data_IF_904472422166
#
_entry.id   IF_904472422166
#
_cell.length_a   1.000
_cell.length_b   1.000
_cell.length_c   1.000
_cell.angle_alpha   90.00
_cell.angle_beta   90.00
_cell.angle_gamma   90.00
#
_symmetry.space_group_name_H-M   'P 1'
#
loop_
_entity.id
_entity.type
_entity.pdbx_description
1 polymer ?
#
# COMPACT_ATOMS: atom_id res chain seq x y z
N UNK A 1 28.98 -18.62 18.66
CA UNK A 1 29.40 -16.88 18.26
C UNK A 1 29.74 -16.42 16.80
N UNK A 2 29.53 -17.06 15.94
CA UNK A 2 29.64 -16.53 14.57
C UNK A 2 29.23 -15.55 14.25
N UNK A 3 27.73 -15.35 14.53
CA UNK A 3 27.28 -14.31 14.22
C UNK A 3 26.51 -12.78 14.79
N UNK A 4 27.82 -12.85 15.70
CA UNK A 4 27.94 -11.12 16.94
C UNK A 4 27.50 -10.45 15.54
N UNK A 5 26.71 -9.70 16.13
CA UNK A 5 26.84 -7.68 15.46
C UNK A 5 27.55 -7.22 15.04
N UNK A 6 29.01 -6.92 15.63
CA UNK A 6 30.12 -7.07 16.10
C UNK A 6 31.33 -7.01 14.58
N UNK A 7 31.12 -8.72 14.57
CA UNK A 7 31.80 -9.34 13.37
C UNK A 7 31.12 -8.72 12.05
N UNK A 8 29.81 -8.59 12.05
CA UNK A 8 29.44 -8.05 11.03
C UNK A 8 29.39 -6.42 10.95
N UNK A 9 29.56 -5.77 11.25
CA UNK A 9 30.11 -4.14 11.30
C UNK A 9 31.95 -3.90 10.99
N UNK A 10 32.30 -5.94 11.26
CA UNK A 10 33.92 -5.39 11.02
C UNK A 10 34.03 -5.48 9.63
N UNK A 11 32.80 -6.45 8.74
CA UNK A 11 32.96 -6.81 7.40
C UNK A 11 33.28 -5.71 6.53
N UNK A 12 34.19 -6.41 5.63
CA UNK A 12 34.96 -5.45 4.63
C UNK A 12 33.47 -4.82 3.58
N UNK A 13 32.99 -5.76 3.11
CA UNK A 13 31.39 -5.66 2.10
C UNK A 13 30.28 -5.37 3.17
N UNK A 14 30.32 -4.99 4.32
CA UNK A 14 29.08 -4.24 5.18
C UNK A 14 29.77 -2.84 5.22
N UNK A 15 31.03 -2.42 5.28
CA UNK A 15 31.68 -1.01 5.39
C UNK A 15 31.75 -0.45 4.12
N UNK A 16 32.04 -1.09 3.62
CA UNK A 16 31.60 -0.44 1.61
C UNK A 16 30.15 -0.32 1.25
N UNK A 17 29.27 -1.03 2.07
CA UNK A 17 27.54 -0.70 1.54
C UNK A 17 27.16 0.49 2.61
N UNK A 18 28.09 0.55 3.87
CA UNK A 18 27.62 1.90 4.82
C UNK A 18 27.63 2.52 4.50
N UNK A 19 28.66 2.91 3.50
CA UNK A 19 29.37 4.43 2.89
C UNK A 19 28.52 4.53 1.38
N UNK A 20 28.12 3.36 0.70
CA UNK A 20 27.29 3.69 -0.28
C UNK A 20 26.22 4.16 -0.01
N UNK A 21 25.67 3.54 1.29
CA UNK A 21 24.52 4.48 1.57
C UNK A 21 24.32 5.55 2.09
N UNK A 22 25.73 6.08 3.12
CA UNK A 22 25.84 7.51 3.18
C UNK A 22 26.22 8.43 2.30
N UNK A 23 27.06 7.73 1.27
CA UNK A 23 26.85 8.62 0.10
C UNK A 23 25.32 9.27 -0.73
N UNK A 24 24.75 8.35 -1.10
CA UNK A 24 23.39 8.48 -1.99
C UNK A 24 22.60 9.61 -1.19
N UNK A 25 22.30 9.32 0.23
CA UNK A 25 21.50 10.31 1.03
C UNK A 25 21.80 11.46 1.12
N UNK A 26 23.58 12.00 0.51
CA UNK A 26 23.63 13.05 1.07
C UNK A 26 23.14 14.11 -0.41
N UNK A 27 22.55 13.26 -1.61
CA UNK A 27 21.99 13.98 -2.77
C UNK A 27 20.60 14.42 -2.31
N UNK A 28 19.73 13.56 -1.30
CA UNK A 28 18.48 14.33 -0.84
C UNK A 28 18.19 14.68 0.24
N UNK A 29 19.18 15.28 0.94
CA UNK A 29 19.32 16.40 1.82
C UNK A 29 18.76 16.44 2.84
N UNK A 30 18.90 14.52 3.07
CA UNK A 30 18.26 14.29 4.58
C UNK A 30 19.49 13.67 5.01
N UNK A 31 20.71 13.66 6.25
CA UNK A 31 21.67 13.30 6.60
C UNK A 31 21.40 12.14 7.40
N UNK A 32 20.97 10.63 6.80
CA UNK A 32 20.68 9.92 7.24
C UNK A 32 22.21 8.78 7.87
N UNK A 33 22.15 8.61 9.13
CA UNK A 33 23.37 7.97 9.32
C UNK A 33 23.09 6.63 9.16
N UNK A 34 23.76 5.58 8.91
CA UNK A 34 23.38 4.31 8.12
C UNK A 34 23.39 2.94 9.53
N UNK A 35 24.19 3.42 10.44
CA UNK A 35 24.59 3.00 12.01
C UNK A 35 25.24 4.08 13.05
N UNK A 36 23.62 4.04 13.51
CA UNK A 36 23.82 5.03 15.14
C UNK A 36 23.97 3.86 16.34
N UNK A 37 25.09 4.13 17.08
CA UNK A 37 25.60 3.42 18.37
C UNK A 37 25.30 4.22 19.45
N UNK A 38 24.45 3.96 20.59
CA UNK A 38 23.69 4.82 21.43
C UNK A 38 24.50 4.24 23.37
N UNK A 39 25.65 4.46 23.27
CA UNK A 39 26.30 3.99 24.86
C UNK A 39 25.77 3.91 26.34
N UNK A 40 24.61 4.53 26.49
CA UNK A 40 24.14 5.49 27.78
C UNK A 40 22.90 5.56 27.43
N UNK A 41 22.13 5.60 29.28
CA UNK A 41 20.71 6.08 29.05
C UNK A 41 19.98 4.73 28.91
N UNK A 42 18.36 5.29 28.87
CA UNK A 42 17.63 3.89 28.53
C UNK A 42 17.48 3.63 27.02
N UNK A 43 18.29 4.24 25.99
CA UNK A 43 17.68 4.36 24.75
C UNK A 43 18.85 3.17 24.40
N UNK A 44 19.60 2.57 24.94
CA UNK A 44 21.13 1.99 24.87
C UNK A 44 20.88 0.31 23.87
N UNK A 45 21.82 0.78 22.18
CA UNK A 45 21.55 0.39 21.54
C UNK A 45 22.28 0.72 20.22
N UNK A 46 22.56 -0.29 18.76
CA UNK A 46 22.81 0.11 18.02
C UNK A 46 21.67 -0.15 16.91
N UNK A 47 21.33 1.75 16.49
CA UNK A 47 20.31 1.89 14.96
C UNK A 47 21.16 1.69 13.94
N UNK A 48 20.21 0.97 12.92
CA UNK A 48 20.70 0.76 12.05
C UNK A 48 19.62 0.85 10.63
N UNK A 49 19.83 1.34 9.65
CA UNK A 49 19.09 1.52 8.45
C UNK A 49 18.34 0.24 7.82
N UNK A 50 17.11 0.25 7.50
CA UNK A 50 16.28 -0.90 7.03
C UNK A 50 16.99 -1.55 5.66
N UNK A 51 18.10 -1.13 5.21
CA UNK A 51 19.19 -1.65 4.25
C UNK A 51 20.46 -2.84 4.93
N UNK A 52 20.58 -2.29 6.45
CA UNK A 52 21.47 -2.87 6.45
C UNK A 52 20.96 -3.99 7.06
N UNK A 53 19.72 -3.73 7.66
CA UNK A 53 18.90 -5.17 8.76
C UNK A 53 18.80 -6.39 7.33
N UNK A 54 18.62 -5.41 5.93
CA UNK A 54 18.70 -6.96 5.16
C UNK A 54 19.41 -7.54 4.86
N UNK A 55 21.03 -6.56 4.51
CA UNK A 55 22.15 -7.64 4.74
C UNK A 55 22.57 -8.40 5.63
N UNK A 56 22.21 -7.48 7.15
CA UNK A 56 22.66 -8.83 7.99
C UNK A 56 21.68 -9.77 8.33
N UNK A 57 20.23 -9.96 8.01
CA UNK A 57 19.51 -11.06 7.56
C UNK A 57 19.78 -11.98 6.45
N UNK A 58 20.68 -11.78 5.45
CA UNK A 58 21.10 -12.54 4.36
C UNK A 58 22.61 -13.11 5.10
N UNK A 59 23.26 -12.17 5.33
CA UNK A 59 24.55 -12.54 5.85
C UNK A 59 24.50 -13.97 6.88
N UNK A 60 23.26 -13.66 7.90
CA UNK A 60 23.22 -14.82 8.82
C UNK A 60 22.80 -16.20 8.55
N UNK A 61 21.72 -15.69 7.24
CA UNK A 61 21.15 -17.01 6.37
C UNK A 61 21.02 -17.03 5.25
N UNK A 62 21.61 -18.04 5.00
CA UNK A 62 21.94 -18.11 2.97
C UNK A 62 20.56 -18.64 2.72
N UNK A 63 19.70 -19.19 3.21
CA UNK A 63 18.63 -19.40 2.91
C UNK A 63 17.69 -18.65 2.70
N UNK A 64 17.48 -17.41 3.08
CA UNK A 64 17.23 -16.10 3.53
C UNK A 64 17.38 -15.11 2.16
N UNK A 65 18.74 -15.19 2.18
CA UNK A 65 19.17 -14.33 1.03
C UNK A 65 19.00 -15.07 -0.56
N UNK A 66 18.74 -16.37 -0.59
CA UNK A 66 18.40 -17.07 -1.41
C UNK A 66 16.93 -16.51 -2.16
N UNK A 67 16.07 -16.74 -1.09
CA UNK A 67 15.15 -16.17 -0.76
C UNK A 67 14.50 -14.38 -1.38
N UNK A 68 15.74 -13.50 -0.98
CA UNK A 68 15.26 -12.13 -1.24
C UNK A 68 15.69 -12.32 -2.97
N UNK A 69 16.77 -12.70 -2.96
CA UNK A 69 17.61 -12.80 -4.92
C UNK A 69 16.91 -13.33 -5.65
N UNK A 70 15.94 -14.36 -5.39
CA UNK A 70 14.58 -15.07 -6.19
C UNK A 70 13.32 -14.14 -6.29
N UNK A 71 13.16 -13.19 -4.82
CA UNK A 71 12.07 -12.60 -4.81
C UNK A 71 12.24 -11.20 -6.02
N UNK A 72 13.16 -10.65 -5.69
CA UNK A 72 13.45 -9.57 -7.00
C UNK A 72 13.62 -9.89 -8.11
N UNK A 73 14.53 -10.98 -8.77
CA UNK A 73 14.42 -11.71 -10.06
C UNK A 73 12.73 -11.40 -10.23
N UNK A 74 11.87 -12.00 -9.68
CA UNK A 74 10.57 -12.49 -10.37
C UNK A 74 9.95 -11.16 -10.27
N UNK A 75 10.30 -10.28 -9.10
CA UNK A 75 9.77 -8.54 -9.13
C UNK A 75 9.99 -7.96 -10.43
N UNK A 76 11.33 -7.79 -11.33
CA UNK A 76 11.77 -7.32 -12.35
C UNK A 76 11.31 -7.69 -13.26
N UNK A 77 11.00 -9.32 -13.65
CA UNK A 77 10.38 -9.64 -14.20
C UNK A 77 8.70 -9.57 -14.92
N UNK A 78 8.42 -8.90 -13.69
CA UNK A 78 6.99 -8.43 -13.63
C UNK A 78 6.10 -9.52 -13.01
N UNK A 79 6.78 -10.86 -12.57
CA UNK A 79 6.06 -12.08 -11.85
C UNK A 79 5.73 -11.41 -10.22
N UNK A 80 4.42 -11.75 -9.83
CA UNK A 80 3.77 -11.56 -8.69
C UNK A 80 4.79 -12.85 -7.61
N UNK A 81 5.72 -12.21 -6.74
CA UNK A 81 6.43 -13.35 -5.89
C UNK A 81 5.23 -13.34 -5.38
N UNK A 82 4.96 -14.64 -4.78
CA UNK A 82 3.82 -15.59 -3.71
C UNK A 82 4.82 -15.20 -2.52
N UNK A 83 4.30 -14.30 -1.79
CA UNK A 83 4.38 -14.46 -0.38
C UNK A 83 4.69 -16.12 -0.29
N UNK A 84 5.81 -17.08 0.64
CA UNK A 84 6.47 -17.92 0.18
C UNK A 84 5.27 -19.30 1.22
N UNK A 85 3.90 -20.03 0.46
CA UNK A 85 3.12 -20.73 1.32
C UNK A 85 4.08 -21.43 2.40
N UNK A 86 4.38 -20.77 3.59
CA UNK A 86 4.58 -21.48 4.50
C UNK A 86 3.56 -22.97 4.63
N UNK A 87 3.63 -24.22 4.29
CA UNK A 87 3.33 -25.30 4.93
C UNK A 87 2.24 -25.09 5.52
N UNK A 88 0.68 -25.13 4.97
CA UNK A 88 -0.41 -24.86 5.81
C UNK A 88 -0.42 -25.53 7.27
N UNK A 89 -0.25 -25.28 8.37
CA UNK A 89 -0.31 -25.17 9.35
C UNK A 89 -1.63 -24.34 9.29
N UNK A 90 -2.83 -24.98 9.51
CA UNK A 90 -4.06 -24.61 9.22
C UNK A 90 -4.43 -23.29 10.54
N UNK A 91 -3.65 -22.29 10.38
CA UNK A 91 -3.95 -20.90 10.74
C UNK A 91 -5.15 -20.78 10.97
N UNK A 92 -5.49 -20.85 12.28
CA UNK A 92 -7.32 -20.92 12.04
C UNK A 92 -7.94 -19.37 11.23
N UNK A 93 -8.50 -20.21 10.30
CA UNK A 93 -8.84 -19.41 9.31
C UNK A 93 -9.93 -18.41 9.72
N UNK A 94 -9.75 -17.27 9.24
CA UNK A 94 -9.77 -16.02 9.74
C UNK A 94 -11.57 -16.16 9.56
N UNK A 95 -12.41 -15.21 10.08
CA UNK A 95 -14.15 -15.82 9.52
C UNK A 95 -14.27 -14.91 8.36
N UNK A 96 -15.10 -15.61 7.58
CA UNK A 96 -15.65 -14.52 6.32
C UNK A 96 -15.80 -12.63 7.08
N UNK A 97 -15.58 -11.93 5.36
CA UNK A 97 -16.56 -10.58 5.86
C UNK A 97 -17.57 -10.42 6.60
N UNK A 98 -18.19 -9.77 7.16
CA UNK A 98 -19.46 -9.75 7.39
C UNK A 98 -20.38 -9.19 6.82
N UNK A 99 -21.89 -8.61 6.65
CA UNK A 99 -22.11 -8.11 5.49
C UNK A 99 -22.28 -6.48 5.33
N UNK A 100 -21.94 -5.87 6.48
CA UNK A 100 -21.56 -4.73 6.57
C UNK A 100 -20.29 -4.16 6.02
N UNK A 101 -18.87 -5.04 6.28
CA UNK A 101 -17.55 -4.96 5.66
C UNK A 101 -18.07 -5.38 4.14
N UNK A 102 -18.42 -6.46 3.67
CA UNK A 102 -18.67 -6.65 2.35
C UNK A 102 -19.50 -5.82 1.64
N UNK A 103 -20.31 -4.86 1.95
CA UNK A 103 -21.12 -3.61 1.31
C UNK A 103 -20.06 -2.20 1.72
N UNK A 104 -19.54 -2.13 2.59
CA UNK A 104 -17.99 -1.04 2.99
C UNK A 104 -16.96 -1.48 1.31
N UNK A 105 -16.71 -3.04 1.30
CA UNK A 105 -15.63 -3.29 0.40
C UNK A 105 -16.27 -2.90 -1.26
N UNK A 106 -17.69 -3.23 -1.29
CA UNK A 106 -18.27 -2.78 -2.58
C UNK A 106 -18.80 -1.85 -3.13
N UNK A 107 -18.79 -0.67 -1.86
CA UNK A 107 -18.86 0.64 -1.84
C UNK A 107 -17.16 1.07 -2.28
N UNK A 108 -16.41 0.95 -1.84
CA UNK A 108 -15.49 1.30 -2.58
C UNK A 108 -15.05 0.87 -3.71
N UNK A 109 -14.88 -0.35 -4.29
CA UNK A 109 -14.94 -0.48 -5.75
C UNK A 109 -15.22 -0.16 -6.47
N UNK A 110 -17.20 0.31 -6.51
CA UNK A 110 -18.08 0.97 -6.92
C UNK A 110 -17.55 2.22 -7.19
N UNK A 111 -17.21 3.40 -5.95
CA UNK A 111 -16.47 4.70 -5.85
C UNK A 111 -15.52 4.43 -7.03
N UNK A 112 -14.70 3.73 -6.75
CA UNK A 112 -13.11 3.78 -7.48
C UNK A 112 -13.78 3.39 -9.12
N UNK A 113 -14.14 2.40 -9.40
CA UNK A 113 -15.02 2.56 -10.63
C UNK A 113 -15.69 3.62 -11.59
N UNK A 114 -16.62 4.44 -10.77
CA UNK A 114 -17.22 5.93 -10.84
C UNK A 114 -16.05 6.62 -11.39
N UNK A 115 -14.72 6.83 -11.15
CA UNK A 115 -13.97 7.32 -11.97
C UNK A 115 -13.82 7.03 -13.24
N UNK A 116 -13.54 5.76 -13.46
CA UNK A 116 -13.27 5.29 -15.06
C UNK A 116 -14.30 5.59 -16.11
N UNK A 117 -13.93 5.69 -17.43
CA UNK A 117 -15.12 5.73 -17.98
C UNK A 117 -16.09 4.76 -17.78
N UNK A 118 -16.00 3.69 -18.44
CA UNK A 118 -16.67 2.73 -18.22
C UNK A 118 -16.90 2.01 -17.26
N UNK A 119 -17.57 2.40 -16.05
CA UNK A 119 -17.74 2.48 -14.44
C UNK A 119 -18.36 0.39 -14.18
N UNK A 120 -18.70 0.04 -15.08
CA UNK A 120 -19.21 -1.81 -14.99
C UNK A 120 -18.37 -2.29 -15.13
N UNK A 121 -17.64 -2.49 -16.19
CA UNK A 121 -16.40 -3.07 -16.78
C UNK A 121 -14.93 -2.85 -15.83
N UNK A 122 -14.97 -1.36 -15.27
CA UNK A 122 -13.93 -1.25 -14.36
C UNK A 122 -14.50 -1.86 -13.38
N UNK A 123 -15.44 -1.72 -12.73
CA UNK A 123 -15.72 -2.92 -11.16
C UNK A 123 -15.64 -4.07 -11.51
N UNK A 124 -16.14 -4.64 -12.71
CA UNK A 124 -15.92 -6.58 -12.98
C UNK A 124 -14.36 -6.54 -13.31
N UNK A 125 -13.64 -5.67 -13.61
CA UNK A 125 -12.23 -5.48 -13.57
C UNK A 125 -11.24 -5.97 -12.51
N UNK A 126 -11.68 -4.98 -11.23
CA UNK A 126 -11.56 -4.93 -10.15
C UNK A 126 -11.92 -6.01 -9.25
N UNK A 127 -12.78 -6.83 -9.37
CA UNK A 127 -13.33 -8.04 -8.46
C UNK A 127 -12.16 -9.01 -9.26
N UNK A 128 -12.34 -9.12 -10.51
CA UNK A 128 -11.54 -10.03 -11.30
C UNK A 128 -9.91 -9.87 -10.53
N UNK A 129 -9.73 -9.16 -10.30
CA UNK A 129 -8.38 -8.73 -10.06
C UNK A 129 -8.17 -9.45 -8.16
N UNK A 130 -9.09 -8.57 -7.67
CA UNK A 130 -9.69 -8.65 -6.43
C UNK A 130 -9.11 -10.42 -6.00
N UNK A 131 -10.42 -11.23 -6.92
CA UNK A 131 -10.18 -12.89 -6.75
C UNK A 131 -9.22 -13.60 -6.91
N UNK A 132 -8.40 -13.10 -7.71
CA UNK A 132 -7.04 -13.53 -8.31
C UNK A 132 -6.13 -13.36 -7.25
N UNK A 133 -5.93 -12.60 -6.83
CA UNK A 133 -4.96 -11.83 -5.33
C UNK A 133 -5.38 -12.85 -4.28
N UNK A 134 -7.03 -12.45 -3.81
CA UNK A 134 -7.04 -13.88 -2.41
C UNK A 134 -6.93 -14.78 -2.91
N UNK A 135 -7.10 -15.78 -3.84
CA UNK A 135 -7.09 -17.10 -4.87
C UNK A 135 -8.32 -17.54 -4.14
N UNK A 136 -9.50 -16.70 -4.62
CA UNK A 136 -11.12 -17.01 -4.19
C UNK A 136 -11.79 -17.03 -5.68
N UNK A 137 -13.09 -17.67 -5.73
CA UNK A 137 -13.69 -17.77 -6.60
C UNK A 137 -15.12 -16.96 -7.18
N UNK A 138 -15.44 -16.65 -5.63
CA UNK A 138 -16.16 -15.51 -5.38
C UNK A 138 -15.49 -13.95 -4.36
N UNK A 139 -15.35 -13.10 -4.47
CA UNK A 139 -15.27 -11.63 -3.64
C UNK A 139 -16.39 -12.03 -2.68
N UNK A 140 -17.24 -12.51 -2.47
CA UNK A 140 -17.90 -12.27 -1.16
C UNK A 140 -17.26 -13.63 -0.21
N UNK A 141 -16.37 -14.02 -0.75
CA UNK A 141 -15.90 -15.54 0.22
C UNK A 141 -14.37 -15.12 0.35
N UNK A 142 -13.71 -13.46 0.11
CA UNK A 142 -12.77 -13.08 1.20
C UNK A 142 -12.56 -12.98 2.63
N UNK A 143 -11.95 -13.35 3.05
CA UNK A 143 -11.55 -13.22 4.87
C UNK A 143 -10.83 -11.71 4.99
N UNK A 144 -10.56 -11.65 6.60
CA UNK A 144 -10.20 -10.43 7.70
C UNK A 144 -9.03 -10.69 7.13
N UNK A 145 -8.16 -12.08 6.76
CA UNK A 145 -6.91 -12.36 6.95
C UNK A 145 -6.18 -11.39 5.98
N UNK A 146 -7.40 -11.46 4.44
CA UNK A 146 -6.76 -11.11 2.99
C UNK A 146 -7.14 -9.52 2.77
N UNK A 147 -7.45 -8.94 3.98
CA UNK A 147 -8.04 -7.78 3.93
C UNK A 147 -6.95 -6.18 3.40
N UNK A 148 -6.34 -7.07 4.22
CA UNK A 148 -4.57 -5.68 4.04
C UNK A 148 -4.63 -6.02 2.46
N UNK A 149 -3.85 -7.02 2.01
CA UNK A 149 -3.91 -7.33 0.43
C UNK A 149 -4.99 -6.53 -0.45
N UNK A 150 -6.42 -6.53 -0.04
CA UNK A 150 -7.31 -6.19 -0.76
C UNK A 150 -7.35 -4.61 -0.57
N UNK A 151 -7.29 -3.73 0.50
CA UNK A 151 -6.87 -2.72 0.99
C UNK A 151 -5.50 -1.69 0.27
N UNK A 152 -4.26 -2.40 0.25
CA UNK A 152 -3.35 -2.38 -0.92
C UNK A 152 -3.88 -1.72 -2.52
N UNK A 153 -4.26 -3.17 -2.52
CA UNK A 153 -4.69 -2.98 -4.45
C UNK A 153 -5.34 -2.28 -4.68
N UNK A 154 -6.56 -1.80 -3.51
CA UNK A 154 -7.67 -0.32 -3.91
C UNK A 154 -7.05 0.92 -3.97
N UNK A 155 -6.17 1.12 -3.31
CA UNK A 155 -4.97 2.42 -3.17
C UNK A 155 -4.28 2.08 -4.03
N UNK A 156 -3.83 1.14 -4.65
CA UNK A 156 -2.81 1.16 -5.88
C UNK A 156 -3.57 1.38 -7.12
N UNK A 157 -5.10 0.89 -7.32
CA UNK A 157 -5.59 1.24 -8.31
C UNK A 157 -6.49 2.35 -8.43
N UNK A 158 -6.58 3.28 -7.38
CA UNK A 158 -7.23 4.24 -6.73
C UNK A 158 -5.68 5.67 -7.59
N UNK A 159 -4.01 5.47 -7.02
CA UNK A 159 -3.54 5.98 -7.04
C UNK A 159 -2.86 6.10 -8.53
N UNK A 160 -3.28 4.81 -9.72
CA UNK A 160 -3.15 4.76 -11.03
C UNK A 160 -4.50 5.70 -11.66
N UNK A 161 -5.54 5.98 -10.91
CA UNK A 161 -6.46 6.34 -11.85
C UNK A 161 -6.57 7.88 -11.34
N UNK A 162 -5.79 8.23 -10.64
CA UNK A 162 -6.10 9.80 -10.14
C UNK A 162 -5.33 11.01 -11.04
N UNK A 163 -4.36 10.32 -11.85
CA UNK A 163 -3.85 10.87 -12.57
C UNK A 163 -4.55 11.21 -13.67
N UNK A 164 -5.17 9.79 -14.48
CA UNK A 164 -6.43 10.41 -15.52
C UNK A 164 -7.77 11.23 -14.68
N UNK A 165 -7.99 11.01 -13.78
CA UNK A 165 -8.82 11.69 -13.37
C UNK A 165 -8.88 13.13 -13.13
N UNK A 166 -7.14 13.92 -12.58
CA UNK A 166 -6.79 15.34 -12.86
C UNK A 166 -6.97 15.58 -14.01
N UNK A 167 -6.24 14.97 -15.41
CA UNK A 167 -6.36 15.37 -16.10
C UNK A 167 -7.93 15.51 -17.17
N UNK A 168 -8.28 14.61 -16.91
CA UNK A 168 -10.16 15.21 -16.94
C UNK A 168 -11.02 15.95 -16.41
N UNK A 169 -10.85 16.08 -15.11
CA UNK A 169 -10.86 17.35 -14.27
C UNK A 169 -10.59 18.53 -15.07
N UNK A 170 -9.31 18.68 -15.22
CA UNK A 170 -8.58 20.29 -15.88
C UNK A 170 -9.46 20.62 -17.15
N UNK A 171 -9.77 19.55 -18.25
CA UNK A 171 -10.06 19.41 -19.24
C UNK A 171 -11.71 19.61 -19.33
N UNK A 172 -12.62 19.23 -18.31
CA UNK A 172 -13.67 19.76 -18.08
C UNK A 172 -13.65 21.20 -18.03
N UNK A 173 -12.85 21.60 -16.89
CA UNK A 173 -12.73 23.31 -16.50
C UNK A 173 -12.57 23.76 -17.26
N UNK A 174 -11.37 23.47 -18.50
CA UNK A 174 -11.59 24.24 -19.75
C UNK A 174 -12.50 24.34 -20.54
N UNK A 175 -13.17 23.13 -21.05
CA UNK A 175 -14.32 23.13 -21.53
C UNK A 175 -15.38 24.06 -21.02
N UNK A 176 -15.62 24.27 -19.68
CA UNK A 176 -16.55 25.13 -18.78
C UNK A 176 -16.40 26.76 -19.34
N UNK A 177 -14.72 26.64 -19.47
CA UNK A 177 -14.93 28.66 -19.32
C UNK A 177 -14.96 28.69 -20.63
N UNK A 178 -14.65 27.64 -21.95
CA UNK A 178 -14.84 27.92 -23.05
C UNK A 178 -16.23 28.21 -24.08
N UNK A 179 -17.06 27.56 -23.09
CA UNK A 179 -18.64 27.73 -23.20
C UNK A 179 -19.07 28.97 -22.34
N UNK A 180 -18.94 29.21 -21.17
CA UNK A 180 -19.14 30.49 -20.78
C UNK A 180 -19.06 31.83 -21.65
N UNK A 181 -18.01 32.13 -22.34
CA UNK A 181 -17.99 33.09 -22.95
C UNK A 181 -17.83 34.66 -22.41
N UNK A 182 -17.37 34.73 -21.06
CA UNK A 182 -17.31 35.75 -20.03
C UNK A 182 -18.10 35.77 -19.06
N UNK A 183 -19.03 35.04 -18.77
CA UNK A 183 -19.40 34.52 -17.92
C UNK A 183 -18.75 33.72 -16.95
N UNK A 184 -18.05 34.69 -15.97
CA UNK A 184 -17.27 34.36 -14.93
C UNK A 184 -17.66 34.38 -13.59
N UNK A 185 -18.97 34.69 -13.02
CA UNK A 185 -19.63 34.13 -12.03
C UNK A 185 -20.10 32.70 -12.37
N UNK A 186 -20.87 32.01 -13.55
CA UNK A 186 -21.35 31.08 -13.61
C UNK A 186 -19.83 29.88 -14.13
N UNK A 187 -18.76 30.29 -14.57
CA UNK A 187 -17.89 29.49 -14.16
C UNK A 187 -17.27 29.18 -13.29
N UNK A 188 -16.73 30.20 -12.05
CA UNK A 188 -16.65 29.80 -10.99
C UNK A 188 -17.81 28.85 -9.96
N UNK A 189 -19.29 28.99 -10.26
CA UNK A 189 -20.16 28.33 -9.46
C UNK A 189 -19.86 26.72 -10.36
N UNK A 190 -19.79 26.53 -11.09
CA UNK A 190 -19.61 25.24 -11.89
C UNK A 190 -17.80 24.77 -11.50
N UNK A 191 -17.16 25.44 -11.55
CA UNK A 191 -15.88 24.67 -10.92
C UNK A 191 -16.01 24.42 -9.97
N UNK A 192 -16.28 25.32 -8.56
CA UNK A 192 -16.69 24.94 -7.30
C UNK A 192 -17.44 23.52 -6.94
N UNK A 193 -18.42 23.39 -7.74
CA UNK A 193 -19.49 22.72 -7.57
C UNK A 193 -18.18 21.08 -8.07
N UNK A 194 -17.45 20.87 -9.08
CA UNK A 194 -16.38 20.02 -9.48
C UNK A 194 -15.92 19.40 -8.37
N UNK A 195 -15.29 20.54 -7.89
CA UNK A 195 -14.07 20.36 -6.82
C UNK A 195 -14.70 20.03 -5.49
N UNK A 196 -16.25 20.45 -5.32
CA UNK A 196 -16.95 20.05 -4.22
C UNK A 196 -16.98 18.43 -3.71
N UNK A 197 -17.78 18.29 -5.15
CA UNK A 197 -17.56 16.82 -5.39
C UNK A 197 -17.23 15.70 -5.46
N UNK A 198 -15.86 16.45 -5.76
CA UNK A 198 -14.73 15.38 -5.89
C UNK A 198 -14.25 15.37 -4.63
N UNK A 199 -14.26 16.45 -3.73
CA UNK A 199 -13.60 16.16 -1.98
C UNK A 199 -14.69 15.33 -0.97
N UNK A 200 -16.14 15.37 -1.93
CA UNK A 200 -16.96 14.37 -0.36
C UNK A 200 -16.47 12.77 -1.57
N UNK A 201 -16.85 12.97 -2.80
CA UNK A 201 -16.14 11.63 -3.18
C UNK A 201 -14.89 10.60 -2.33
N UNK A 202 -14.05 11.53 -2.49
CA UNK A 202 -12.77 11.12 -1.68
C UNK A 202 -12.68 10.83 -0.64
N UNK A 203 -13.43 11.69 0.27
CA UNK A 203 -13.69 11.52 1.78
C UNK A 203 -14.45 10.15 2.33
N UNK A 204 -15.60 9.79 0.86
CA UNK A 204 -16.95 8.74 1.24
C UNK A 204 -15.50 7.35 0.75
N UNK A 205 -14.69 7.66 -0.11
CA UNK A 205 -14.16 6.55 -0.53
C UNK A 205 -12.81 5.89 0.55
N UNK A 206 -12.05 7.24 0.99
CA UNK A 206 -11.21 7.16 2.04
C UNK A 206 -11.99 6.05 3.66
N UNK A 207 -13.05 6.84 3.85
CA UNK A 207 -13.93 6.52 4.97
C UNK A 207 -14.19 4.84 4.37
N UNK A 208 -15.00 4.79 3.35
CA UNK A 208 -15.04 3.21 3.52
C UNK A 208 -14.15 2.55 3.40
N UNK A 209 -12.84 2.86 3.20
CA UNK A 209 -11.49 1.89 2.69
C UNK A 209 -11.30 1.76 4.11
N UNK A 210 -11.15 2.62 5.02
CA UNK A 210 -10.76 2.38 6.45
C UNK A 210 -11.44 1.83 7.18
N UNK A 211 -13.10 2.02 7.09
CA UNK A 211 -13.96 1.41 7.81
C UNK A 211 -14.01 0.02 7.24
N UNK A 212 -13.16 -0.53 6.58
CA UNK A 212 -13.70 -2.29 6.26
C UNK A 212 -12.65 -2.95 7.14
N UNK A 213 -13.12 -3.49 8.23
CA UNK A 213 -12.39 -4.42 9.22
C UNK A 213 -12.56 -3.86 10.26
N UNK A 214 -12.52 -2.49 10.49
CA UNK A 214 -12.95 -1.63 11.60
C UNK A 214 -13.85 -2.26 12.43
N UNK A 215 -15.31 -2.63 11.88
CA UNK A 215 -16.44 -3.35 13.10
C UNK A 215 -16.56 -4.25 13.35
N UNK A 216 -15.48 -5.27 13.10
CA UNK A 216 -15.10 -6.70 13.69
C UNK A 216 -13.75 -6.49 15.02
N UNK A 217 -12.85 -5.25 14.66
CA UNK A 217 -11.88 -5.56 15.88
C UNK A 217 -12.80 -4.19 16.74
N UNK A 218 -13.62 -3.33 16.31
CA UNK A 218 -14.94 -2.51 17.29
C UNK A 218 -15.48 -3.70 18.21
N UNK A 219 -15.71 -4.58 17.39
CA UNK A 219 -16.67 -5.69 17.99
C UNK A 219 -15.59 -6.37 19.07
N UNK A 220 -14.81 -6.88 18.94
CA UNK A 220 -13.51 -8.00 19.50
C UNK A 220 -13.25 -7.22 20.75
N UNK A 221 -13.16 -5.23 20.47
CA UNK A 221 -12.94 -4.84 21.96
C UNK A 221 -14.14 -4.46 22.74
N UNK A 222 -15.43 -4.13 22.33
CA UNK A 222 -16.48 -3.97 22.83
C UNK A 222 -17.00 -5.30 23.62
N UNK A 223 -16.88 -6.66 22.93
CA UNK A 223 -17.46 -7.69 22.78
C UNK A 223 -17.07 -8.44 23.96
N UNK A 224 -15.39 -8.06 24.81
CA UNK A 224 -14.66 -8.57 25.34
C UNK A 224 -15.36 -8.05 27.08
N UNK A 225 -16.60 -8.61 27.43
CA UNK A 225 -16.95 -8.77 28.99
C UNK A 225 -17.93 -9.51 28.77
#
# INVERSE_FOLDING_TARGET
>A
NRHRPTFFLQNQETQALITEIESQNFTVGIPTVAVKTVNGGINRGTYVCKELVYRYAMWISPKFSLIVIRAFDAMTQGRFVPCTKVASQSKPQSPKLSQSDYGNLRRAVLLIAKNAFYDITATNVIYARLRSLCEVNSVTDIRYDQLNIVKNELYRIERILRTYITCRRETEKQLIRRICMGDDDSVWQAIQAIEESSTAYANDLAYNIESIGYAKELRKVLGGA
#
